data_IF_663742777498
#
_entry.id   IF_663742777498
#
_cell.length_a   1.000
_cell.length_b   1.000
_cell.length_c   1.000
_cell.angle_alpha   90.00
_cell.angle_beta   90.00
_cell.angle_gamma   90.00
#
_symmetry.space_group_name_H-M   'P 1'
#
loop_
_entity.id
_entity.type
_entity.pdbx_description
1 polymer ?
#
# COMPACT_ATOMS: atom_id res chain seq x y z
N UNK A 1 -6.29 -16.51 -9.57
CA UNK A 1 -5.75 -14.76 -9.63
C UNK A 1 -4.62 -14.82 -8.66
N UNK A 2 -4.50 -15.47 -7.81
CA UNK A 2 -3.65 -15.02 -6.78
C UNK A 2 -1.87 -15.73 -7.28
N UNK A 3 -2.22 -17.11 -7.87
CA UNK A 3 -1.50 -17.91 -8.12
C UNK A 3 -0.91 -17.15 -9.60
N UNK A 4 -1.60 -17.06 -10.24
CA UNK A 4 -1.80 -16.78 -11.73
C UNK A 4 -0.57 -14.95 -11.77
N UNK A 5 -0.52 -14.46 -10.63
CA UNK A 5 0.20 -12.71 -10.06
C UNK A 5 1.52 -13.56 -9.66
N UNK A 6 1.67 -14.78 -8.78
CA UNK A 6 2.67 -15.29 -8.51
C UNK A 6 3.91 -16.21 -9.51
N UNK A 7 3.07 -16.66 -10.71
CA UNK A 7 3.83 -17.38 -11.53
C UNK A 7 4.52 -15.91 -12.43
N UNK A 8 3.68 -15.03 -12.37
CA UNK A 8 3.49 -14.27 -13.09
C UNK A 8 5.02 -13.18 -12.28
N UNK A 9 5.41 -13.14 -11.10
CA UNK A 9 6.30 -12.56 -10.28
C UNK A 9 5.78 -10.99 -10.12
N UNK A 10 4.42 -11.34 -9.92
CA UNK A 10 4.01 -9.98 -9.20
C UNK A 10 4.20 -9.58 -7.76
N UNK A 11 4.29 -8.13 -8.01
CA UNK A 11 4.63 -7.80 -6.08
C UNK A 11 3.13 -6.90 -5.78
N UNK A 12 3.23 -6.47 -4.71
CA UNK A 12 2.19 -5.69 -4.18
C UNK A 12 2.80 -4.78 -3.22
N UNK A 13 1.94 -3.57 -3.09
CA UNK A 13 2.26 -2.43 -2.32
C UNK A 13 0.97 -2.10 -1.75
N UNK A 14 0.66 -1.73 0.02
CA UNK A 14 -0.64 -1.31 -0.08
C UNK A 14 0.35 -0.52 1.02
N UNK A 15 -0.99 0.98 0.76
CA UNK A 15 -0.79 1.93 1.92
C UNK A 15 -2.39 1.84 2.28
N UNK A 16 -2.42 1.81 4.23
CA UNK A 16 -3.81 1.60 4.79
C UNK A 16 -3.65 3.05 5.82
N UNK A 17 -4.83 3.83 5.55
CA UNK A 17 -4.60 4.82 6.58
C UNK A 17 -5.93 4.66 7.34
N UNK A 18 -6.00 4.61 8.41
CA UNK A 18 -6.94 4.19 9.75
C UNK A 18 -7.49 6.00 9.90
N UNK A 19 -8.64 5.88 9.40
CA UNK A 19 -8.99 7.20 9.33
C UNK A 19 -9.83 8.09 10.62
N UNK A 20 -10.32 7.27 10.78
CA UNK A 20 -10.52 7.46 12.71
C UNK A 20 -9.68 7.65 13.84
N UNK A 21 -8.12 7.66 13.39
CA UNK A 21 -7.23 7.85 14.71
C UNK A 21 -6.51 8.88 14.37
N UNK A 22 -6.72 9.86 13.15
CA UNK A 22 -6.37 10.86 12.83
C UNK A 22 -7.24 12.24 11.94
N UNK A 23 -7.15 13.06 12.81
CA UNK A 23 -8.63 14.13 11.90
C UNK A 23 -7.79 15.10 10.87
N UNK A 24 -7.89 14.44 9.58
CA UNK A 24 -7.49 15.09 8.41
C UNK A 24 -8.30 14.94 7.89
N UNK A 25 -8.60 16.10 6.55
CA UNK A 25 -9.20 15.98 5.78
C UNK A 25 -9.47 15.15 4.48
N UNK A 26 -10.50 14.48 4.23
CA UNK A 26 -10.67 13.42 3.16
C UNK A 26 -9.36 13.86 1.83
N UNK A 27 -9.02 15.35 1.15
CA UNK A 27 -9.05 15.61 0.11
C UNK A 27 -7.06 15.43 0.54
N UNK A 28 -6.89 15.58 1.89
CA UNK A 28 -5.16 15.80 2.29
C UNK A 28 -4.62 14.51 2.25
N UNK A 29 -5.89 13.33 3.12
CA UNK A 29 -5.29 12.30 3.16
C UNK A 29 -4.96 11.34 1.89
N UNK A 30 -6.21 11.75 0.89
CA UNK A 30 -5.95 10.97 -0.72
C UNK A 30 -4.55 11.77 -1.39
N UNK A 31 -4.42 12.62 -1.43
CA UNK A 31 -3.30 13.44 -1.74
C UNK A 31 -1.76 12.75 -0.65
N UNK A 32 -2.16 12.61 0.19
CA UNK A 32 -0.89 11.94 1.11
C UNK A 32 -0.62 10.43 1.03
N UNK A 33 -1.88 9.44 0.84
CA UNK A 33 -1.27 8.58 0.51
C UNK A 33 -0.98 8.20 -0.87
N UNK A 34 -1.30 9.08 -2.12
CA UNK A 34 -1.60 8.72 -3.26
C UNK A 34 0.85 9.25 -3.15
N UNK A 35 0.48 10.03 -2.69
CA UNK A 35 2.47 10.71 -2.58
C UNK A 35 3.38 9.56 -2.25
N UNK A 36 2.60 8.01 -1.30
CA UNK A 36 3.27 7.61 -0.26
C UNK A 36 3.74 6.46 -0.71
N UNK A 37 2.77 5.86 -2.25
CA UNK A 37 2.01 4.98 -2.80
C UNK A 37 3.05 5.41 -4.37
N UNK A 38 3.53 6.11 -4.88
CA UNK A 38 4.15 6.76 -5.58
C UNK A 38 5.94 6.60 -5.25
N UNK A 39 6.07 7.14 -4.05
CA UNK A 39 7.59 6.96 -3.30
C UNK A 39 8.00 5.34 -3.47
N UNK A 40 6.87 4.81 -3.00
CA UNK A 40 6.92 3.03 -3.03
C UNK A 40 7.04 2.73 -4.04
N UNK A 41 6.66 2.60 -5.22
CA UNK A 41 6.85 2.13 -6.04
C UNK A 41 7.65 2.61 -7.03
N UNK A 42 8.16 4.16 -7.00
CA UNK A 42 9.45 4.50 -7.63
C UNK A 42 10.73 3.63 -7.05
N UNK A 43 10.90 3.93 -5.44
CA UNK A 43 12.34 2.85 -4.54
C UNK A 43 11.63 1.22 -5.46
N UNK A 44 10.52 0.93 -5.32
CA UNK A 44 10.51 -0.67 -5.82
C UNK A 44 11.09 -0.52 -7.35
N UNK A 45 10.81 0.17 -8.29
CA UNK A 45 11.07 0.17 -9.44
C UNK A 45 12.75 0.24 -9.22
N UNK A 46 13.85 1.23 -8.72
CA UNK A 46 14.89 1.48 -8.44
C UNK A 46 15.93 0.54 -8.15
N UNK A 47 14.84 -0.13 -7.22
CA UNK A 47 15.55 -1.02 -6.12
C UNK A 47 15.29 -2.68 -7.00
N UNK A 48 15.20 -3.13 -7.81
CA UNK A 48 14.78 -3.87 -9.42
C UNK A 48 15.97 -3.50 -9.83
N UNK A 49 15.72 -2.82 -10.55
CA UNK A 49 17.00 -2.10 -11.66
C UNK A 49 17.17 -0.34 -11.31
N UNK A 50 18.20 0.18 -11.17
CA UNK A 50 18.58 1.39 -10.93
C UNK A 50 17.96 2.16 -12.23
N UNK A 51 17.92 2.02 -13.84
CA UNK A 51 17.27 2.07 -15.04
C UNK A 51 15.77 1.81 -15.19
N UNK A 52 14.94 0.74 -14.23
CA UNK A 52 13.51 0.34 -14.23
C UNK A 52 13.36 1.35 -14.03
N UNK A 53 12.27 1.44 -14.92
CA UNK A 53 10.77 2.59 -15.49
C UNK A 53 9.67 1.96 -15.35
N UNK A 54 8.30 2.28 -14.95
CA UNK A 54 6.70 1.75 -15.17
C UNK A 54 5.85 3.15 -15.37
N UNK A 55 4.69 2.43 -15.83
CA UNK A 55 3.70 3.12 -15.77
C UNK A 55 2.33 3.02 -14.74
N UNK A 56 1.85 4.44 -13.90
CA UNK A 56 1.24 3.84 -12.95
C UNK A 56 -0.22 3.81 -14.27
N UNK A 57 -1.27 2.92 -13.40
CA UNK A 57 -2.78 2.56 -14.05
C UNK A 57 -3.39 2.88 -13.05
N UNK A 58 -4.55 3.47 -12.54
CA UNK A 58 -5.01 3.90 -11.67
C UNK A 58 -6.68 3.29 -12.02
N UNK A 59 -7.56 2.36 -11.15
CA UNK A 59 -9.20 2.35 -11.85
C UNK A 59 -9.65 3.41 -11.42
N UNK A 60 -10.64 3.40 -12.15
CA UNK A 60 -11.47 4.67 -13.37
C UNK A 60 -12.50 5.13 -11.22
N UNK A 61 -12.12 6.07 -10.71
CA UNK A 61 -12.74 6.75 -9.84
C UNK A 61 -14.20 6.96 -9.80
N UNK A 62 -15.11 6.26 -9.04
CA UNK A 62 -16.24 7.08 -9.12
C UNK A 62 -16.45 8.38 -9.40
N UNK A 63 -17.67 8.55 -10.00
CA UNK A 63 -17.82 9.80 -10.42
C UNK A 63 -18.07 10.01 -12.04
N UNK A 64 -18.89 11.11 -12.50
CA UNK A 64 -19.24 11.81 -13.81
C UNK A 64 -17.77 12.02 -14.99
N UNK A 65 -17.72 12.26 -15.61
CA UNK A 65 -16.13 13.09 -16.78
C UNK A 65 -15.43 13.95 -16.21
N UNK A 66 -16.20 14.58 -15.29
CA UNK A 66 -15.70 16.04 -15.07
C UNK A 66 -14.86 15.76 -13.29
N UNK A 67 -15.55 15.01 -12.72
CA UNK A 67 -14.35 14.31 -11.37
C UNK A 67 -13.64 13.65 -11.45
N UNK A 68 -13.26 12.56 -12.69
CA UNK A 68 -12.20 11.92 -12.98
C UNK A 68 -11.28 12.88 -14.12
N UNK A 69 -11.62 13.95 -14.58
CA UNK A 69 -10.90 15.16 -15.30
C UNK A 69 -10.07 15.99 -13.72
N UNK A 70 -10.61 15.88 -12.92
CA UNK A 70 -9.83 16.74 -11.67
C UNK A 70 -9.28 16.53 -10.91
N UNK A 71 -9.20 14.80 -10.58
CA UNK A 71 -8.27 13.42 -10.22
C UNK A 71 -7.10 13.81 -10.58
N UNK A 72 -7.47 13.51 -12.33
CA UNK A 72 -5.84 12.96 -13.08
C UNK A 72 -5.40 14.52 -12.74
N UNK A 73 -5.94 15.55 -13.32
CA UNK A 73 -4.86 17.11 -12.80
C UNK A 73 -4.47 17.64 -11.32
N UNK A 74 -5.19 16.41 -10.50
CA UNK A 74 -4.87 16.71 -9.52
C UNK A 74 -3.18 15.84 -8.89
N UNK A 75 -3.40 14.66 -9.86
CA UNK A 75 -2.10 13.57 -9.94
C UNK A 75 -0.41 14.04 -10.94
N UNK A 76 -0.59 14.93 -11.35
CA UNK A 76 0.00 15.85 -12.15
C UNK A 76 1.19 16.15 -12.02
N UNK A 77 1.41 16.99 -10.83
CA UNK A 77 2.58 17.12 -9.73
C UNK A 77 3.39 16.22 -9.46
N UNK A 78 2.60 15.02 -9.23
CA UNK A 78 3.25 13.61 -8.92
C UNK A 78 4.84 13.39 -10.25
N UNK A 79 3.82 13.22 -11.39
CA UNK A 79 4.94 12.65 -12.29
C UNK A 79 5.20 14.12 -13.19
N UNK A 80 5.62 14.95 -12.65
CA UNK A 80 6.42 16.04 -13.04
C UNK A 80 7.04 16.59 -12.01
N UNK A 81 6.46 16.89 -11.14
CA UNK A 81 7.45 17.45 -9.74
C UNK A 81 8.09 16.23 -8.66
N UNK A 82 7.43 15.19 -9.04
CA UNK A 82 8.07 13.98 -8.06
C UNK A 82 7.22 13.99 -6.67
N UNK A 83 7.79 13.85 -5.29
CA UNK A 83 7.69 13.95 -4.12
C UNK A 83 8.59 14.74 -3.31
N UNK A 84 8.63 14.67 -2.32
CA UNK A 84 9.42 15.20 -1.08
C UNK A 84 11.09 14.58 -1.08
N UNK A 85 10.90 13.01 -1.33
CA UNK A 85 11.44 11.58 -1.03
C UNK A 85 11.96 11.43 -2.56
N UNK A 86 11.38 11.67 -4.00
CA UNK A 86 11.62 11.03 -4.93
C UNK A 86 11.32 12.05 -6.11
N UNK A 87 12.55 11.96 -6.85
CA UNK A 87 12.26 12.52 -8.14
C UNK A 87 11.61 11.78 -9.37
N UNK A 88 10.67 12.66 -10.35
CA UNK A 88 9.67 11.81 -11.26
C UNK A 88 10.85 10.99 -12.31
N UNK A 89 11.43 10.27 -11.56
CA UNK A 89 11.99 10.07 -13.08
C UNK A 89 11.89 7.88 -13.42
N UNK A 90 11.56 6.97 -12.30
CA UNK A 90 10.80 5.94 -12.54
C UNK A 90 9.46 6.21 -12.90
N UNK A 91 8.50 7.03 -13.08
CA UNK A 91 6.94 6.61 -13.56
C UNK A 91 6.98 7.85 -14.54
N UNK A 92 7.44 7.00 -16.19
CA UNK A 92 7.61 7.77 -17.24
C UNK A 92 6.37 8.57 -17.66
N UNK A 93 5.11 8.32 -18.11
CA UNK A 93 3.73 9.03 -18.08
C UNK A 93 3.62 9.37 -16.98
N UNK A 94 2.30 10.65 -17.05
CA UNK A 94 0.98 11.02 -16.07
C UNK A 94 0.54 9.32 -15.83
N UNK A 95 -0.15 9.76 -14.41
CA UNK A 95 -1.18 8.53 -13.97
C UNK A 95 -2.10 8.12 -15.05
N UNK A 96 -2.58 7.36 -15.58
CA UNK A 96 -3.15 6.86 -16.56
C UNK A 96 -4.58 5.80 -15.85
N UNK A 97 -5.65 6.13 -16.00
CA UNK A 97 -6.86 5.41 -15.80
C UNK A 97 -7.47 4.51 -16.90
N UNK A 98 -7.87 2.91 -16.34
CA UNK A 98 -8.63 2.56 -17.03
C UNK A 98 -9.77 1.82 -16.18
N UNK A 99 -10.79 0.99 -16.66
CA UNK A 99 -11.67 0.54 -15.79
C UNK A 99 -11.34 -0.39 -15.53
N UNK A 100 -11.33 -0.83 -14.26
CA UNK A 100 -10.60 -2.43 -13.72
C UNK A 100 -11.17 -3.82 -14.26
N UNK A 101 -12.45 -3.82 -14.46
CA UNK A 101 -13.09 -5.20 -15.48
C UNK A 101 -12.56 -5.33 -16.53
N UNK A 102 -11.64 -4.41 -17.18
CA UNK A 102 -10.91 -4.38 -18.43
C UNK A 102 -9.41 -5.13 -18.32
N UNK A 103 -9.05 -4.98 -16.88
CA UNK A 103 -7.29 -5.18 -16.70
C UNK A 103 -7.12 -5.74 -15.52
N UNK A 104 -6.33 -6.95 -15.96
CA UNK A 104 -6.83 -7.68 -14.92
C UNK A 104 -6.04 -7.51 -13.57
N UNK A 105 -5.12 -6.61 -13.92
CA UNK A 105 -3.92 -6.09 -13.11
C UNK A 105 -4.20 -5.16 -11.81
N UNK A 106 -5.40 -4.32 -12.43
CA UNK A 106 -6.63 -3.74 -11.42
C UNK A 106 -7.27 -4.29 -10.31
N UNK A 107 -8.04 -5.49 -11.24
CA UNK A 107 -8.73 -6.89 -10.48
C UNK A 107 -8.19 -7.06 -9.06
N UNK A 108 -6.50 -7.27 -9.12
CA UNK A 108 -5.96 -7.93 -8.39
C UNK A 108 -5.15 -6.80 -7.59
N UNK A 109 -5.26 -5.52 -7.89
CA UNK A 109 -5.06 -4.74 -7.02
C UNK A 109 -6.09 -4.47 -5.88
N UNK A 110 -7.60 -4.18 -6.20
CA UNK A 110 -8.54 -4.18 -5.94
C UNK A 110 -8.41 -5.42 -5.09
N UNK A 111 -8.78 -6.45 -5.20
CA UNK A 111 -8.43 -7.51 -4.28
C UNK A 111 -6.90 -7.75 -3.29
N UNK A 112 -6.27 -7.52 -3.38
CA UNK A 112 -5.19 -6.79 -2.74
C UNK A 112 -5.60 -5.91 -1.38
N UNK A 113 -6.15 -4.43 -1.89
CA UNK A 113 -6.78 -3.22 -1.30
C UNK A 113 -7.78 -3.81 -0.34
N UNK A 114 -8.63 -4.23 -0.86
CA UNK A 114 -9.72 -5.02 0.15
C UNK A 114 -9.40 -6.18 0.87
N UNK A 115 -8.73 -6.88 0.28
CA UNK A 115 -8.42 -7.92 1.32
C UNK A 115 -7.52 -7.77 2.68
N UNK A 116 -6.25 -6.79 2.30
CA UNK A 116 -5.88 -5.69 3.32
C UNK A 116 -5.65 -5.08 4.43
N UNK A 117 -6.49 -4.08 3.90
CA UNK A 117 -7.65 -3.70 4.61
C UNK A 117 -9.03 -4.70 5.47
N UNK A 118 -9.18 -5.26 5.05
CA UNK A 118 -10.11 -6.31 5.44
C UNK A 118 -9.74 -6.93 6.88
N UNK A 119 -8.04 -7.37 6.66
CA UNK A 119 -7.30 -7.78 7.45
C UNK A 119 -6.79 -7.59 8.81
N UNK A 120 -6.41 -6.00 8.73
CA UNK A 120 -6.34 -4.74 9.43
C UNK A 120 -7.55 -4.59 10.30
N UNK A 121 -8.34 -4.38 9.33
CA UNK A 121 -10.07 -4.59 10.08
C UNK A 121 -10.50 -5.69 11.25
N UNK A 122 -9.84 -6.87 11.03
CA UNK A 122 -10.35 -7.83 11.87
C UNK A 122 -11.15 -8.67 11.08
N UNK A 123 -11.50 -8.93 10.16
CA UNK A 123 -12.33 -9.78 9.17
C UNK A 123 -11.32 -11.34 9.02
N UNK A 124 -12.68 -12.11 9.56
CA UNK A 124 -11.51 -13.69 9.50
C UNK A 124 -11.63 -14.24 8.07
N UNK A 125 -12.12 -13.42 6.71
CA UNK A 125 -12.31 -14.13 5.65
C UNK A 125 -11.18 -13.32 4.92
N UNK A 126 -10.96 -12.33 5.93
CA UNK A 126 -9.71 -11.48 4.93
C UNK A 126 -8.42 -11.76 5.64
N UNK A 127 -8.21 -12.25 6.54
CA UNK A 127 -6.75 -12.54 7.51
C UNK A 127 -6.88 -14.19 7.04
N UNK A 128 -8.30 -15.07 6.52
CA UNK A 128 -7.48 -16.36 6.03
C UNK A 128 -6.73 -16.28 4.85
N UNK A 129 -7.45 -15.00 3.49
CA UNK A 129 -6.41 -14.93 2.49
C UNK A 129 -5.17 -14.35 2.49
N UNK A 130 -4.82 -13.82 3.72
CA UNK A 130 -3.52 -13.02 3.74
C UNK A 130 -2.15 -14.07 3.72
N UNK A 131 -2.61 -15.06 4.10
CA UNK A 131 -0.99 -16.47 3.52
C UNK A 131 -0.89 -16.22 2.26
N UNK A 132 -1.81 -16.36 1.03
CA UNK A 132 -1.80 -16.15 -0.43
C UNK A 132 -1.36 -15.15 -0.46
N UNK A 133 -1.98 -13.75 0.04
CA UNK A 133 -1.28 -11.93 -0.39
C UNK A 133 0.03 -11.66 -0.32
N UNK A 134 0.53 -12.87 0.71
CA UNK A 134 1.80 -12.12 1.47
C UNK A 134 2.89 -13.03 0.58
N UNK A 135 2.74 -13.86 -0.69
CA UNK A 135 3.68 -14.68 -1.25
C UNK A 135 3.90 -13.64 -2.58
N UNK A 136 3.16 -12.49 -2.85
CA UNK A 136 2.91 -11.55 -3.63
C UNK A 136 3.65 -9.82 -2.93
N UNK A 137 3.52 -10.27 -1.82
CA UNK A 137 3.86 -8.70 -1.10
C UNK A 137 5.64 -8.31 -1.10
N UNK A 138 5.63 -6.71 -1.57
CA UNK A 138 6.98 -6.57 -1.46
C UNK A 138 7.26 -6.56 0.09
N UNK A 139 8.73 -7.20 -0.41
CA UNK A 139 9.24 -7.10 1.14
C UNK A 139 11.00 -6.16 1.19
N UNK A 140 11.05 -6.03 2.23
CA UNK A 140 12.81 -5.56 2.35
C UNK A 140 13.87 -6.46 2.25
N UNK A 141 14.83 -6.08 2.14
CA UNK A 141 16.59 -7.05 2.46
C UNK A 141 16.23 -8.06 3.52
N UNK A 142 15.38 -8.01 4.54
CA UNK A 142 15.37 -8.82 5.89
C UNK A 142 13.86 -9.42 5.44
N UNK A 143 13.33 -9.28 4.31
CA UNK A 143 12.30 -10.32 4.22
C UNK A 143 10.82 -9.68 4.90
N UNK A 144 10.95 -8.52 5.47
CA UNK A 144 10.10 -8.15 6.15
C UNK A 144 8.64 -7.60 5.20
N UNK A 145 7.59 -7.32 5.86
CA UNK A 145 6.70 -6.63 4.79
C UNK A 145 6.36 -5.03 4.89
N UNK A 146 6.48 -5.39 6.67
CA UNK A 146 5.66 -3.60 7.15
C UNK A 146 6.79 -2.54 6.93
N UNK A 147 6.50 -1.55 6.67
CA UNK A 147 7.45 -0.50 5.99
C UNK A 147 7.58 -0.21 4.37
N UNK A 148 7.59 -1.96 4.03
CA UNK A 148 7.79 -1.88 2.48
C UNK A 148 6.52 -2.26 1.71
N UNK A 149 6.45 -3.66 1.41
CA UNK A 149 4.97 -3.85 1.31
C UNK A 149 3.49 -3.48 1.83
N UNK A 150 3.79 -3.48 2.83
CA UNK A 150 2.18 -2.70 3.74
C UNK A 150 2.85 -1.37 4.72
N UNK A 151 1.86 -0.91 4.59
CA UNK A 151 2.83 0.87 4.89
C UNK A 151 1.09 0.94 6.01
N UNK A 152 0.97 1.27 7.38
CA UNK A 152 -0.13 1.81 8.21
C UNK A 152 -0.08 2.90 8.36
N UNK A 153 -1.14 3.84 8.61
CA UNK A 153 -0.89 5.32 9.11
C UNK A 153 -1.73 5.22 10.45
N UNK A 154 -2.33 5.63 11.48
CA UNK A 154 -0.51 5.99 11.92
C UNK A 154 0.61 5.25 12.25
N UNK A 155 1.69 5.67 12.34
CA UNK A 155 2.77 4.60 12.83
C UNK A 155 2.65 3.63 13.91
N UNK A 156 2.14 3.95 15.29
CA UNK A 156 1.71 3.37 16.17
C UNK A 156 0.90 1.95 15.85
N UNK A 157 0.21 2.04 14.70
CA UNK A 157 -0.82 0.33 14.17
C UNK A 157 0.90 -0.66 13.77
N UNK A 158 2.28 -0.24 14.41
CA UNK A 158 3.21 -1.48 13.96
C UNK A 158 2.83 -3.03 14.19
N UNK A 159 1.90 -2.85 15.39
CA UNK A 159 1.90 -4.11 15.93
C UNK A 159 1.00 -4.81 15.06
N UNK A 160 0.62 -4.32 13.93
CA UNK A 160 -0.40 -4.99 13.14
C UNK A 160 0.33 -5.55 11.84
N UNK A 161 1.80 -5.24 11.80
CA UNK A 161 2.53 -5.86 10.90
C UNK A 161 2.82 -7.50 11.49
N UNK A 162 3.06 -7.36 12.86
CA UNK A 162 3.07 -8.78 13.47
C UNK A 162 2.30 -9.69 12.90
N UNK A 163 0.96 -9.24 13.29
CA UNK A 163 -0.53 -9.92 13.60
C UNK A 163 -0.95 -10.41 11.79
N UNK A 164 -0.58 -9.53 11.10
CA UNK A 164 -1.17 -9.16 9.77
C UNK A 164 -0.18 -10.14 8.73
N UNK A 165 1.11 -9.48 9.21
CA UNK A 165 1.85 -9.88 7.59
C UNK A 165 3.10 -11.46 8.74
N UNK A 166 2.61 -11.26 9.75
CA UNK A 166 3.88 -11.85 10.18
C UNK A 166 5.00 -11.50 10.69
N UNK A 167 5.47 -10.18 10.78
CA UNK A 167 6.21 -9.57 10.73
C UNK A 167 7.36 -9.85 12.54
N UNK A 168 8.26 -10.33 12.27
CA UNK A 168 9.02 -10.27 13.91
C UNK A 168 9.37 -8.66 14.46
N UNK A 169 10.13 -7.91 14.07
CA UNK A 169 10.75 -6.76 14.27
C UNK A 169 10.39 -5.32 13.27
N UNK A 170 10.80 -4.14 13.70
CA UNK A 170 10.40 -2.79 12.63
C UNK A 170 11.49 -2.32 12.77
N UNK A 171 12.21 -1.60 11.84
CA UNK A 171 12.59 -0.65 11.91
C UNK A 171 12.12 0.72 11.83
N UNK A 172 12.50 1.67 12.83
CA UNK A 172 11.49 2.57 12.95
C UNK A 172 12.69 3.84 13.85
N UNK A 173 12.94 5.37 13.04
CA UNK A 173 13.27 6.42 13.51
C UNK A 173 15.00 5.89 14.00
N UNK A 174 15.37 4.91 13.24
CA UNK A 174 17.40 4.59 13.42
C UNK A 174 17.24 3.64 13.96
N UNK A 175 15.77 2.70 15.05
CA UNK A 175 16.46 1.94 15.49
C UNK A 175 15.32 0.36 15.20
N UNK A 176 15.83 -0.94 15.50
CA UNK A 176 15.30 -1.50 15.66
C UNK A 176 14.39 -1.99 16.40
N UNK A 177 12.72 -2.29 16.26
CA UNK A 177 11.74 -2.68 17.72
C UNK A 177 11.48 -4.31 17.18
N UNK A 178 11.56 -4.90 18.22
CA UNK A 178 10.75 -6.21 18.54
C UNK A 178 9.23 -5.96 18.20
N UNK A 179 8.42 -6.93 17.40
CA UNK A 179 7.06 -6.65 17.57
C UNK A 179 6.24 -7.66 17.80
N UNK A 180 5.39 -8.36 18.99
CA UNK A 180 4.26 -7.07 18.95
C UNK A 180 5.37 -5.85 20.13
N UNK A 181 5.69 -4.76 20.29
CA UNK A 181 5.93 -3.71 20.81
C UNK A 181 5.21 -3.60 21.84
N UNK A 182 5.12 -3.40 23.34
CA UNK A 182 4.70 -3.18 24.31
C UNK A 182 3.96 -1.55 24.39
N UNK A 183 4.60 -0.58 24.03
CA UNK A 183 4.41 0.85 23.91
C UNK A 183 4.01 1.17 22.51
N UNK A 184 3.25 0.28 21.63
CA UNK A 184 2.44 0.37 20.22
C UNK A 184 0.95 -0.18 20.50
N UNK A 185 -0.03 0.60 19.66
CA UNK A 185 -0.98 0.18 19.34
C UNK A 185 -1.62 -1.62 19.40
N UNK A 186 -2.28 -2.29 19.53
CA UNK A 186 -2.58 -3.86 19.57
C UNK A 186 -1.49 -4.58 19.95
N UNK A 187 -0.94 -4.17 20.85
CA UNK A 187 0.23 -4.93 21.64
C UNK A 187 -0.28 -6.53 22.21
N UNK A 188 -1.64 -6.04 23.33
CA UNK A 188 -2.69 -7.35 23.76
C UNK A 188 -3.74 -7.70 23.30
N UNK A 189 -4.32 -7.08 21.82
CA UNK A 189 -5.54 -7.50 21.42
C UNK A 189 -5.65 -6.73 19.67
N UNK A 190 -6.09 -8.03 18.92
CA UNK A 190 -5.98 -7.32 17.67
C UNK A 190 -7.43 -6.66 17.21
N UNK A 191 -7.71 -6.08 18.62
CA UNK A 191 -9.19 -5.22 18.26
C UNK A 191 -10.10 -5.85 17.57
N UNK A 192 -10.11 -6.99 17.56
CA UNK A 192 -11.07 -8.05 16.98
C UNK A 192 -12.51 -8.21 17.79
N UNK A 193 -13.35 -7.70 18.13
CA UNK A 193 -14.34 -8.17 18.91
C UNK A 193 -14.71 -9.80 19.33
N UNK A 194 -14.99 -10.61 20.30
CA UNK A 194 -15.00 -11.79 20.62
C UNK A 194 -16.08 -12.29 19.79
N UNK A 195 -15.87 -13.07 18.62
CA UNK A 195 -17.07 -13.75 17.76
C UNK A 195 -18.52 -14.15 18.85
#
# INVERSE_FOLDING_TARGET
>A
MIEAAVEAGAKSISVVWARGRVEWEVARVRATVLGFLYDKVSNFLKNQDPLGRGVLIADEPGGNSAEQHAWLAETLPLTTQGTKFNAPTQIVLPILMAPSHHVPQLQLADLVAGVTVGAIAGSPYATGLMPDLLRIASRDKYGRVGGTGLTLWPPDLANLYWRVCGDTTRWHQGGEYDLPHHGWDYYEDAGIPAA
#
